data_IF_341248684855
#
_entry.id   IF_341248684855
#
_cell.length_a   1.000
_cell.length_b   1.000
_cell.length_c   1.000
_cell.angle_alpha   90.00
_cell.angle_beta   90.00
_cell.angle_gamma   90.00
#
_symmetry.space_group_name_H-M   'P 1'
#
loop_
_entity.id
_entity.type
_entity.pdbx_description
1 polymer ?
#
# COMPACT_ATOMS: atom_id res chain seq x y z
N UNK A 1 -10.33 63.11 -8.43
CA UNK A 1 -9.36 62.09 -8.98
C UNK A 1 -9.02 61.33 -7.75
N UNK A 2 -10.18 59.96 -7.71
CA UNK A 2 -9.94 59.47 -6.36
C UNK A 2 -8.80 58.51 -6.85
N UNK A 3 -7.88 57.99 -5.77
CA UNK A 3 -6.89 56.79 -6.04
C UNK A 3 -7.62 55.90 -4.98
N UNK A 4 -8.18 55.06 -5.22
CA UNK A 4 -8.87 53.85 -4.75
C UNK A 4 -7.30 52.77 -4.29
N UNK A 5 -6.69 52.77 -3.02
CA UNK A 5 -6.23 51.47 -2.86
C UNK A 5 -6.88 50.61 -2.65
N UNK A 6 -6.40 49.75 -2.73
CA UNK A 6 -7.26 48.02 -2.13
C UNK A 6 -5.98 47.75 -1.23
N UNK A 7 -6.62 47.59 0.05
CA UNK A 7 -5.98 46.51 0.74
C UNK A 7 -6.35 45.11 0.66
N UNK A 8 -4.81 44.29 0.23
CA UNK A 8 -5.02 42.98 0.06
C UNK A 8 -4.95 42.41 1.81
N UNK A 9 -6.59 41.98 2.19
CA UNK A 9 -6.67 40.99 3.26
C UNK A 9 -6.30 39.71 2.80
N UNK A 10 -4.69 39.11 2.85
CA UNK A 10 -4.85 38.04 3.34
C UNK A 10 -4.93 37.11 4.10
N UNK A 11 -6.04 36.29 4.08
CA UNK A 11 -6.10 34.86 5.11
C UNK A 11 -5.48 33.95 4.69
N UNK A 12 -4.89 33.70 5.66
CA UNK A 12 -4.43 32.20 5.72
C UNK A 12 -5.40 31.69 5.97
N UNK A 13 -6.39 30.73 4.96
CA UNK A 13 -7.23 29.30 5.54
C UNK A 13 -5.89 28.30 5.87
N UNK A 14 -5.94 28.05 7.49
CA UNK A 14 -5.19 27.35 8.12
C UNK A 14 -6.51 25.64 7.45
N UNK A 15 -5.76 25.15 6.76
CA UNK A 15 -6.47 23.56 6.20
C UNK A 15 -6.08 22.76 7.60
N UNK A 16 -6.84 22.51 8.75
CA UNK A 16 -6.65 21.15 9.16
C UNK A 16 -6.72 19.92 8.05
N UNK A 17 -5.72 19.47 7.47
CA UNK A 17 -6.07 18.16 6.80
C UNK A 17 -6.38 16.97 8.52
N UNK A 18 -7.82 16.78 8.24
CA UNK A 18 -7.95 15.55 9.34
C UNK A 18 -7.53 14.12 8.26
N UNK A 19 -5.97 13.30 9.16
CA UNK A 19 -5.73 12.66 8.18
C UNK A 19 -6.78 11.18 8.30
N UNK A 20 -7.54 11.35 6.81
CA UNK A 20 -8.21 10.11 6.87
C UNK A 20 -7.83 9.15 6.71
N UNK A 21 -7.57 7.71 7.55
CA UNK A 21 -7.62 6.43 7.33
C UNK A 21 -7.31 5.75 6.24
N UNK A 22 -6.69 5.13 5.68
CA UNK A 22 -6.68 4.17 4.38
C UNK A 22 -6.86 4.16 3.11
N UNK A 23 -5.77 4.58 2.22
CA UNK A 23 -5.43 4.09 0.94
C UNK A 23 -4.42 3.04 0.84
N UNK A 24 -4.41 1.73 0.75
CA UNK A 24 -3.64 1.01 0.80
C UNK A 24 -3.82 -0.45 0.39
N UNK A 25 -5.17 -0.30 -0.16
CA UNK A 25 -5.44 -1.88 -0.99
C UNK A 25 -5.08 -1.26 -3.04
N UNK A 26 -4.31 -1.49 -3.10
CA UNK A 26 -3.68 -0.67 -4.61
C UNK A 26 -4.07 -1.56 -5.93
N UNK A 27 -4.89 -3.09 -5.54
CA UNK A 27 -5.69 -3.97 -6.50
C UNK A 27 -6.61 -4.60 -5.43
N UNK A 28 -8.16 -4.18 -5.55
CA UNK A 28 -8.65 -5.25 -5.44
C UNK A 28 -8.50 -6.79 -5.94
N UNK A 29 -8.52 -7.96 -5.25
CA UNK A 29 -8.67 -9.19 -6.28
C UNK A 29 -10.07 -9.76 -5.69
N UNK A 30 -10.40 -10.42 -6.82
CA UNK A 30 -11.78 -11.48 -6.81
C UNK A 30 -12.43 -11.83 -5.16
N UNK A 31 -10.86 -12.74 -4.58
CA UNK A 31 -11.26 -13.24 -3.32
C UNK A 31 -11.07 -11.99 -2.08
N UNK A 32 -10.87 -10.79 -2.72
CA UNK A 32 -11.04 -9.64 -1.32
C UNK A 32 -12.49 -8.94 -1.62
N UNK A 33 -13.28 -9.14 -2.72
CA UNK A 33 -14.41 -9.09 -2.83
C UNK A 33 -15.66 -10.06 -2.39
N UNK A 34 -15.37 -11.65 -2.50
CA UNK A 34 -16.24 -12.51 -2.14
C UNK A 34 -15.51 -12.23 -0.91
N UNK A 35 -16.83 -11.64 0.13
CA UNK A 35 -16.91 -11.86 1.50
C UNK A 35 -17.13 -12.77 2.53
N UNK A 36 -18.40 -14.22 1.12
CA UNK A 36 -18.91 -14.92 2.04
C UNK A 36 -18.54 -16.41 1.34
N UNK A 37 -17.48 -16.23 0.30
CA UNK A 37 -16.77 -17.25 -0.10
C UNK A 37 -17.27 -18.34 -0.72
N UNK A 38 -18.41 -17.74 -1.30
CA UNK A 38 -19.13 -18.34 -2.51
C UNK A 38 -18.82 -18.50 -4.20
N UNK A 39 -17.43 -18.05 -4.52
CA UNK A 39 -17.22 -17.89 -5.63
C UNK A 39 -17.95 -16.90 -6.57
N UNK A 40 -19.06 -16.01 -6.07
CA UNK A 40 -19.81 -15.32 -6.90
C UNK A 40 -20.11 -14.05 -6.48
N UNK A 41 -19.61 -12.87 -6.88
CA UNK A 41 -19.86 -11.39 -6.38
C UNK A 41 -20.79 -10.90 -6.90
N UNK A 42 -21.85 -10.98 -5.30
CA UNK A 42 -22.99 -10.31 -5.37
C UNK A 42 -22.72 -8.84 -5.77
N UNK A 43 -23.94 -8.24 -6.43
CA UNK A 43 -23.77 -6.35 -6.32
C UNK A 43 -23.70 -6.04 -4.58
N UNK A 44 -23.94 -6.39 -3.65
CA UNK A 44 -23.47 -5.67 -2.33
C UNK A 44 -21.97 -6.19 -1.72
N UNK A 45 -21.19 -7.01 -2.21
CA UNK A 45 -19.58 -7.50 -2.10
C UNK A 45 -19.33 -6.55 -3.36
N UNK A 46 -19.63 -6.36 -4.51
CA UNK A 46 -19.23 -5.68 -5.45
C UNK A 46 -18.83 -4.13 -4.83
N UNK A 47 -20.11 -3.60 -3.63
CA UNK A 47 -20.39 -1.96 -3.46
C UNK A 47 -19.28 -1.55 -2.85
N UNK A 48 -18.31 -2.76 -2.35
CA UNK A 48 -17.13 -1.61 -1.13
C UNK A 48 -15.96 -0.99 -2.78
N UNK A 49 -15.54 -2.04 -3.57
CA UNK A 49 -14.50 -1.80 -4.64
C UNK A 49 -15.23 -0.60 -5.64
N UNK A 50 -16.51 -0.62 -6.10
CA UNK A 50 -17.49 0.23 -6.84
C UNK A 50 -17.26 1.94 -5.87
N UNK A 51 -17.22 1.87 -4.86
CA UNK A 51 -17.73 3.40 -3.99
C UNK A 51 -15.98 3.51 -3.75
N UNK A 52 -15.09 2.77 -3.85
CA UNK A 52 -13.72 2.64 -3.57
C UNK A 52 -12.81 3.95 -5.27
N UNK A 53 -13.79 2.81 -6.18
CA UNK A 53 -13.28 3.41 -7.77
C UNK A 53 -13.71 4.76 -7.68
N UNK A 54 -15.08 4.92 -7.17
CA UNK A 54 -15.61 6.42 -7.22
C UNK A 54 -14.65 7.51 -6.87
N UNK A 55 -14.51 7.23 -5.83
CA UNK A 55 -13.49 8.28 -4.93
C UNK A 55 -12.21 8.50 -5.73
N UNK A 56 -11.91 7.51 -6.52
CA UNK A 56 -10.97 7.31 -7.49
C UNK A 56 -11.11 8.48 -9.26
N UNK A 57 -12.26 8.16 -9.21
CA UNK A 57 -12.72 9.13 -10.92
C UNK A 57 -13.23 9.97 -10.43
N UNK A 58 -13.94 10.80 -9.15
CA UNK A 58 -13.75 12.08 -8.53
C UNK A 58 -13.44 12.93 -8.32
N UNK A 59 -12.35 13.04 -9.10
CA UNK A 59 -10.78 13.92 -9.62
C UNK A 59 -10.96 14.90 -8.69
N UNK A 60 -12.16 15.94 -8.62
CA UNK A 60 -12.56 17.54 -7.97
C UNK A 60 -13.10 17.42 -6.65
N UNK A 61 -13.67 15.85 -6.19
CA UNK A 61 -14.30 15.46 -4.70
C UNK A 61 -15.58 16.32 -4.40
N UNK A 62 -16.33 16.54 -5.93
CA UNK A 62 -17.55 17.13 -5.29
C UNK A 62 -18.85 16.19 -5.44
N UNK A 63 -18.43 15.32 -5.48
CA UNK A 63 -19.00 14.03 -5.55
C UNK A 63 -20.20 13.34 -6.48
N UNK A 64 -19.99 13.89 -7.35
CA UNK A 64 -20.23 13.79 -8.96
C UNK A 64 -19.15 13.34 -9.82
N UNK A 65 -19.14 12.58 -10.65
CA UNK A 65 -18.26 12.19 -11.83
C UNK A 65 -19.00 12.93 -13.01
N UNK A 66 -17.81 13.53 -13.54
CA UNK A 66 -18.69 14.76 -14.33
C UNK A 66 -18.25 14.26 -15.41
N UNK A 67 -18.30 14.55 -16.51
CA UNK A 67 -18.82 13.70 -18.27
C UNK A 67 -16.75 14.13 -18.33
N UNK A 68 -15.82 14.21 -18.14
CA UNK A 68 -14.43 14.73 -18.30
C UNK A 68 -14.14 13.68 -17.38
N UNK A 69 -14.45 13.20 -15.84
CA UNK A 69 -13.97 12.61 -15.17
C UNK A 69 -14.12 11.41 -15.72
N UNK A 70 -15.07 11.22 -15.92
CA UNK A 70 -15.91 9.84 -16.46
C UNK A 70 -15.17 9.02 -17.66
N UNK A 71 -14.39 10.30 -18.65
CA UNK A 71 -13.45 10.03 -20.11
C UNK A 71 -12.58 9.78 -19.71
N UNK A 72 -11.67 10.61 -18.52
CA UNK A 72 -10.18 10.10 -17.62
C UNK A 72 -10.43 8.77 -17.41
N UNK A 73 -11.13 8.23 -16.59
CA UNK A 73 -11.19 6.82 -16.14
C UNK A 73 -11.61 6.08 -16.89
N UNK A 74 -12.21 6.62 -17.46
CA UNK A 74 -12.47 4.88 -19.41
C UNK A 74 -11.04 5.25 -19.96
N UNK A 75 -10.20 5.81 -20.51
CA UNK A 75 -9.20 5.99 -20.61
C UNK A 75 -7.95 5.31 -20.12
N UNK A 76 -7.91 5.83 -18.88
CA UNK A 76 -7.07 5.10 -17.86
C UNK A 76 -7.65 3.53 -17.71
N UNK A 77 -8.42 3.15 -17.85
CA UNK A 77 -8.74 1.99 -17.40
C UNK A 77 -8.62 1.19 -18.89
N UNK A 78 -8.63 1.82 -20.07
CA UNK A 78 -8.52 0.93 -21.25
C UNK A 78 -7.15 0.92 -21.56
N UNK A 79 -6.14 1.67 -21.31
CA UNK A 79 -4.63 1.98 -21.40
C UNK A 79 -4.14 1.37 -20.47
N UNK A 80 -3.84 -0.22 -21.03
CA UNK A 80 -3.65 -1.19 -20.38
C UNK A 80 -2.07 -1.30 -19.56
N UNK A 81 -1.33 -0.77 -20.66
CA UNK A 81 0.48 -0.61 -20.76
C UNK A 81 0.64 0.74 -20.31
N UNK A 82 -0.41 1.96 -19.90
CA UNK A 82 -0.37 2.81 -19.13
C UNK A 82 0.49 3.87 -19.44
N UNK A 83 0.68 4.01 -21.07
CA UNK A 83 1.57 4.64 -21.34
C UNK A 83 1.07 6.05 -22.34
N UNK A 84 0.36 6.34 -21.67
CA UNK A 84 -0.69 7.10 -22.04
C UNK A 84 -1.21 7.54 -23.58
N UNK A 85 -1.17 6.18 -23.99
CA UNK A 85 -1.95 5.77 -25.83
C UNK A 85 -2.72 4.77 -25.86
N UNK A 86 -3.98 5.13 -26.07
CA UNK A 86 -4.57 3.83 -26.44
C UNK A 86 -4.33 3.27 -27.95
N UNK A 87 -4.02 2.40 -27.90
CA UNK A 87 -3.41 1.43 -29.12
C UNK A 87 -4.92 1.41 -30.02
N UNK A 88 -5.39 0.89 -31.07
CA UNK A 88 -6.56 0.58 -31.59
C UNK A 88 -7.11 -0.98 -31.03
N UNK A 89 -5.85 -1.50 -30.81
CA UNK A 89 -6.24 -3.23 -29.66
C UNK A 89 -6.99 -2.62 -28.25
N UNK A 90 -6.56 -1.92 -27.70
CA UNK A 90 -6.85 -1.08 -26.54
C UNK A 90 -8.55 -0.82 -26.89
N UNK A 91 -8.34 -0.23 -27.49
CA UNK A 91 -9.66 1.09 -27.92
C UNK A 91 -10.63 -0.33 -27.90
N UNK A 92 -10.37 -1.63 -28.94
CA UNK A 92 -11.72 -2.47 -29.71
C UNK A 92 -11.61 -3.16 -28.86
N UNK A 93 -11.20 -3.95 -27.32
CA UNK A 93 -11.37 -4.40 -26.45
C UNK A 93 -11.94 -3.77 -24.96
N UNK A 94 -11.54 -2.77 -24.95
CA UNK A 94 -12.00 -1.74 -23.69
C UNK A 94 -13.75 -1.30 -24.19
N UNK A 95 -13.82 -1.29 -26.05
CA UNK A 95 -14.99 -0.72 -26.56
C UNK A 95 -15.81 -1.82 -26.03
N UNK A 96 -15.51 -3.37 -26.61
CA UNK A 96 -15.90 -4.63 -26.43
C UNK A 96 -16.60 -4.87 -24.91
N UNK A 97 -15.90 -4.49 -24.11
CA UNK A 97 -15.99 -4.92 -22.59
C UNK A 97 -17.23 -4.02 -21.87
N UNK A 98 -16.95 -2.80 -21.97
CA UNK A 98 -17.69 -2.14 -21.58
C UNK A 98 -18.92 -1.20 -22.08
N UNK A 99 -18.92 -1.24 -23.54
CA UNK A 99 -19.72 -0.86 -24.46
C UNK A 99 -20.52 -1.42 -25.94
N UNK A 100 -20.08 -2.99 -25.68
CA UNK A 100 -20.42 -4.12 -26.65
C UNK A 100 -22.01 -3.95 -27.01
N UNK A 101 -22.77 -3.29 -26.32
CA UNK A 101 -24.12 -3.47 -26.62
C UNK A 101 -24.29 -2.13 -27.68
N UNK A 102 -23.52 -1.22 -27.39
CA UNK A 102 -23.53 -0.04 -28.71
C UNK A 102 -22.55 -0.14 -29.79
N UNK A 103 -23.12 0.77 -30.43
CA UNK A 103 -22.40 0.90 -32.08
C UNK A 103 -21.44 1.53 -32.29
N UNK A 104 -20.49 0.65 -31.74
CA UNK A 104 -18.82 1.04 -32.09
C UNK A 104 -18.39 2.15 -33.00
N UNK A 105 -17.17 3.35 -32.46
CA UNK A 105 -17.12 4.61 -33.22
C UNK A 105 -15.66 3.92 -33.89
N UNK A 106 -15.81 4.34 -35.00
CA UNK A 106 -14.18 3.91 -35.47
C UNK A 106 -13.34 4.41 -34.92
N UNK A 107 -11.72 3.80 -34.62
CA UNK A 107 -11.01 4.87 -33.73
C UNK A 107 -10.06 5.35 -35.04
N UNK A 108 -10.32 5.66 -36.12
CA UNK A 108 -9.39 6.91 -37.17
C UNK A 108 -10.94 7.73 -37.06
N UNK A 109 -11.88 7.95 -36.34
CA UNK A 109 -12.92 8.77 -36.75
C UNK A 109 -12.92 9.34 -35.09
N UNK A 110 -11.88 8.87 -34.05
CA UNK A 110 -11.40 9.46 -32.63
C UNK A 110 -9.93 10.32 -33.09
N UNK A 111 -9.00 9.36 -33.52
CA UNK A 111 -7.51 10.02 -33.53
C UNK A 111 -7.97 10.89 -34.99
N UNK A 112 -8.30 12.89 -34.34
CA UNK A 112 -7.89 14.41 -34.85
C UNK A 112 -6.98 14.25 -35.74
N UNK A 113 -5.99 13.84 -35.60
CA UNK A 113 -4.51 14.74 -36.18
C UNK A 113 -4.16 13.42 -37.33
N UNK A 114 -4.18 12.55 -36.92
CA UNK A 114 -3.93 11.46 -38.05
C UNK A 114 -2.54 10.56 -37.81
N UNK A 115 -2.42 10.51 -36.51
CA UNK A 115 -1.00 10.10 -36.12
C UNK A 115 -0.98 8.69 -35.71
N UNK A 116 -1.89 7.92 -35.78
CA UNK A 116 -2.75 7.01 -35.38
C UNK A 116 -2.31 6.44 -33.76
N UNK A 117 -2.07 7.40 -32.85
CA UNK A 117 -2.11 7.23 -31.49
C UNK A 117 -3.04 7.97 -31.52
N UNK A 118 -4.11 7.38 -29.95
CA UNK A 118 -5.34 8.25 -29.17
C UNK A 118 -4.71 8.29 -28.28
N UNK A 119 -4.40 9.70 -27.72
CA UNK A 119 -4.35 10.04 -26.62
C UNK A 119 -5.48 10.78 -25.67
N UNK A 120 -5.32 11.38 -24.52
CA UNK A 120 -6.75 11.32 -24.19
C UNK A 120 -7.66 12.49 -24.50
N UNK A 121 -6.38 13.43 -24.75
CA UNK A 121 -7.45 14.61 -25.28
C UNK A 121 -8.40 14.29 -26.56
N UNK A 122 -7.62 13.40 -27.28
CA UNK A 122 -9.00 13.14 -28.56
C UNK A 122 -9.63 12.33 -28.24
N UNK A 123 -9.50 11.60 -27.09
CA UNK A 123 -10.29 10.37 -27.11
C UNK A 123 -11.89 10.91 -26.30
N UNK A 124 -11.09 11.88 -25.03
CA UNK A 124 -12.37 12.73 -24.65
C UNK A 124 -13.51 13.40 -25.90
N UNK A 125 -13.26 14.26 -26.71
CA UNK A 125 -13.16 14.82 -27.44
C UNK A 125 -13.83 14.31 -28.65
N UNK A 126 -13.55 12.77 -29.31
CA UNK A 126 -14.05 11.92 -29.44
C UNK A 126 -15.27 11.26 -29.24
N UNK A 127 -15.24 10.52 -27.63
CA UNK A 127 -16.61 9.90 -26.84
C UNK A 127 -17.65 10.92 -26.45
N UNK A 128 -16.72 12.21 -25.98
CA UNK A 128 -18.24 13.18 -26.04
C UNK A 128 -18.75 13.89 -27.00
N UNK A 129 -18.76 13.77 -28.45
CA UNK A 129 -19.60 13.26 -29.47
C UNK A 129 -20.73 12.02 -29.30
N UNK A 130 -20.28 10.84 -28.98
CA UNK A 130 -20.95 9.53 -28.81
C UNK A 130 -21.77 9.50 -27.88
N UNK A 131 -21.81 10.39 -26.57
CA UNK A 131 -22.79 10.95 -25.81
C UNK A 131 -22.87 9.35 -24.77
N UNK A 132 -21.58 8.53 -24.54
CA UNK A 132 -21.94 7.21 -23.99
C UNK A 132 -22.26 7.98 -22.38
N UNK A 133 -21.69 8.85 -21.73
CA UNK A 133 -21.87 9.67 -20.69
C UNK A 133 -23.33 9.78 -20.08
N UNK A 134 -24.13 9.73 -21.15
CA UNK A 134 -25.27 10.17 -20.75
C UNK A 134 -26.65 8.68 -20.52
N UNK A 135 -25.47 7.77 -20.76
CA UNK A 135 -25.85 6.10 -20.55
C UNK A 135 -25.97 5.92 -18.99
N UNK A 136 -24.64 6.27 -18.44
CA UNK A 136 -24.76 6.16 -17.03
C UNK A 136 -24.97 7.49 -16.09
N UNK A 137 -25.20 8.58 -16.16
CA UNK A 137 -25.56 9.79 -16.05
C UNK A 137 -27.06 9.91 -16.32
N UNK A 138 -28.08 8.74 -16.03
CA UNK A 138 -29.27 8.96 -16.58
C UNK A 138 -30.20 10.26 -16.09
N UNK A 139 -30.16 10.78 -15.26
CA UNK A 139 -30.82 12.19 -15.21
C UNK A 139 -29.76 13.39 -14.72
N UNK A 140 -28.50 13.25 -15.58
CA UNK A 140 -27.49 14.29 -15.79
C UNK A 140 -26.42 14.53 -14.95
N UNK A 141 -26.35 13.76 -13.92
CA UNK A 141 -25.61 13.16 -12.86
C UNK A 141 -25.10 12.33 -12.44
N UNK A 142 -23.91 11.81 -12.57
CA UNK A 142 -23.06 10.40 -12.06
C UNK A 142 -22.76 10.88 -10.58
N UNK A 143 -23.85 10.36 -9.79
CA UNK A 143 -23.69 9.87 -8.21
C UNK A 143 -22.81 8.89 -8.48
N UNK A 144 -22.31 8.43 -6.63
CA UNK A 144 -21.45 7.12 -6.47
C UNK A 144 -22.71 5.44 -6.82
N UNK A 145 -23.77 6.12 -6.01
CA UNK A 145 -24.39 4.50 -6.28
C UNK A 145 -25.55 4.47 -7.81
N UNK A 146 -24.88 5.06 -8.86
CA UNK A 146 -25.28 5.41 -10.32
C UNK A 146 -24.03 4.51 -10.71
N UNK A 147 -22.35 5.27 -10.51
CA UNK A 147 -21.64 4.96 -10.50
C UNK A 147 -21.42 3.58 -10.56
N UNK A 148 -21.43 2.87 -8.68
CA UNK A 148 -21.25 1.86 -8.48
C UNK A 148 -22.36 0.67 -9.56
N UNK A 149 -23.54 1.11 -9.64
CA UNK A 149 -24.41 0.11 -10.72
C UNK A 149 -24.21 -0.03 -11.88
N UNK A 150 -23.28 1.01 -13.22
CA UNK A 150 -22.65 1.01 -14.11
C UNK A 150 -22.03 0.44 -14.43
N UNK A 151 -20.80 0.23 -13.53
CA UNK A 151 -19.58 -0.75 -12.99
C UNK A 151 -20.00 -1.96 -12.74
N UNK A 152 -21.19 -2.16 -11.85
CA UNK A 152 -21.40 -3.59 -11.76
C UNK A 152 -21.79 -4.25 -12.86
N UNK A 153 -22.84 -3.62 -13.65
CA UNK A 153 -23.07 -3.96 -15.47
C UNK A 153 -21.97 -4.46 -16.24
N UNK A 154 -20.96 -3.66 -15.88
CA UNK A 154 -19.77 -3.63 -16.89
C UNK A 154 -19.27 -5.32 -16.52
N UNK A 155 -18.60 -5.60 -15.18
CA UNK A 155 -18.59 -6.75 -14.76
C UNK A 155 -19.30 -7.81 -14.86
N UNK A 156 -20.36 -7.90 -14.57
CA UNK A 156 -21.60 -8.73 -14.88
C UNK A 156 -22.36 -8.90 -16.22
N UNK A 157 -20.89 -9.67 -17.45
CA UNK A 157 -20.92 -9.36 -18.75
C UNK A 157 -22.03 -10.03 -19.42
N UNK A 158 -22.76 -11.04 -18.83
CA UNK A 158 -23.73 -11.90 -18.91
C UNK A 158 -25.33 -11.51 -18.25
N UNK A 159 -25.77 -10.38 -17.48
CA UNK A 159 -26.80 -10.00 -16.79
C UNK A 159 -27.78 -10.92 -16.05
N UNK A 160 -26.68 -11.98 -15.20
CA UNK A 160 -26.91 -13.18 -14.34
C UNK A 160 -27.45 -12.59 -13.07
N UNK A 161 -27.14 -11.40 -12.74
CA UNK A 161 -26.59 -10.60 -11.06
C UNK A 161 -25.91 -11.60 -10.83
N UNK A 162 -24.42 -12.00 -10.73
CA UNK A 162 -23.46 -12.21 -10.05
C UNK A 162 -22.23 -12.52 -11.35
N UNK A 163 -20.82 -11.39 -10.45
CA UNK A 163 -19.81 -11.38 -11.10
C UNK A 163 -19.38 -12.56 -11.12
N UNK A 164 -18.52 -13.80 -12.01
CA UNK A 164 -17.51 -14.31 -11.75
C UNK A 164 -16.34 -14.63 -12.27
N UNK A 165 -15.93 -15.37 -11.44
CA UNK A 165 -14.00 -14.66 -11.75
C UNK A 165 -13.37 -14.21 -12.94
N UNK A 166 -14.13 -15.25 -14.12
CA UNK A 166 -14.36 -15.09 -15.56
C UNK A 166 -14.39 -14.49 -16.07
N UNK A 167 -15.39 -13.13 -15.51
CA UNK A 167 -15.95 -12.24 -16.11
C UNK A 167 -15.30 -11.11 -15.08
N UNK A 168 -15.05 -10.96 -14.11
CA UNK A 168 -14.06 -10.35 -12.97
C UNK A 168 -12.64 -10.21 -14.04
N UNK A 169 -11.84 -11.48 -14.50
CA UNK A 169 -10.30 -11.21 -14.89
C UNK A 169 -10.72 -10.59 -16.52
N UNK A 170 -11.85 -10.71 -17.00
CA UNK A 170 -12.02 -9.77 -18.38
C UNK A 170 -11.69 -7.86 -17.98
N UNK A 171 -12.71 -7.68 -16.62
CA UNK A 171 -12.88 -6.51 -16.46
C UNK A 171 -11.79 -5.95 -16.30
N UNK A 172 -10.99 -7.11 -15.17
CA UNK A 172 -9.84 -6.61 -13.94
C UNK A 172 -8.48 -6.91 -15.02
N UNK A 173 -8.83 -7.40 -16.20
CA UNK A 173 -6.97 -7.18 -17.13
C UNK A 173 -7.09 -5.94 -17.45
N UNK A 174 -7.97 -4.80 -17.35
CA UNK A 174 -7.73 -3.57 -18.19
C UNK A 174 -6.85 -2.74 -16.81
N UNK A 175 -6.96 -3.45 -15.64
CA UNK A 175 -6.49 -2.92 -14.08
C UNK A 175 -5.11 -3.54 -13.77
N UNK A 176 -5.50 -4.74 -14.46
CA UNK A 176 -4.28 -6.15 -13.98
C UNK A 176 -3.06 -6.05 -14.91
N UNK A 177 -3.31 -5.73 -15.99
CA UNK A 177 -2.11 -6.69 -16.94
C UNK A 177 -1.35 -5.51 -16.79
N UNK A 178 -1.04 -4.30 -16.24
CA UNK A 178 0.48 -3.70 -16.20
C UNK A 178 0.73 -3.81 -14.93
N UNK A 179 0.49 -4.48 -14.07
CA UNK A 179 1.20 -5.21 -12.77
C UNK A 179 1.67 -6.21 -12.68
N UNK A 180 1.52 -7.01 -14.13
CA UNK A 180 2.37 -8.44 -14.08
C UNK A 180 3.67 -8.27 -15.52
N UNK A 181 3.85 -6.83 -15.82
CA UNK A 181 5.10 -6.72 -16.74
C UNK A 181 4.94 -5.37 -16.83
N UNK A 182 5.67 -4.85 -15.97
CA UNK A 182 6.55 -3.19 -16.68
C UNK A 182 5.56 -2.09 -16.01
N UNK A 183 4.87 -1.89 -14.67
CA UNK A 183 5.08 -0.63 -13.80
C UNK A 183 5.56 -0.81 -12.21
N UNK A 184 6.89 -1.66 -11.83
CA UNK A 184 6.95 -1.21 -10.71
C UNK A 184 6.72 0.10 -9.86
N UNK A 185 5.87 0.26 -8.95
CA UNK A 185 5.72 1.84 -8.61
C UNK A 185 7.33 1.67 -8.18
N UNK A 186 8.04 2.32 -8.39
CA UNK A 186 8.86 2.59 -7.71
C UNK A 186 8.84 3.20 -7.00
N UNK A 187 9.25 2.92 -5.19
CA UNK A 187 8.49 3.84 -4.02
C UNK A 187 9.52 4.76 -4.34
N UNK A 188 8.65 6.37 -4.30
CA UNK A 188 8.91 7.54 -4.64
C UNK A 188 10.33 7.55 -4.01
N UNK A 189 11.64 7.43 -4.32
CA UNK A 189 12.87 7.44 -3.54
C UNK A 189 13.02 8.81 -2.77
N UNK A 190 12.66 9.04 -1.63
CA UNK A 190 12.60 10.14 -0.87
C UNK A 190 13.80 10.98 -0.97
N UNK A 191 13.92 12.39 -1.41
CA UNK A 191 15.06 12.87 -1.67
C UNK A 191 16.04 13.04 -0.12
N UNK A 192 16.73 12.65 0.29
CA UNK A 192 17.56 12.77 1.50
C UNK A 192 17.92 14.33 2.29
N UNK A 193 17.60 15.41 1.37
CA UNK A 193 17.97 16.49 1.23
C UNK A 193 16.22 17.01 1.75
N UNK A 194 15.26 17.00 1.92
CA UNK A 194 14.05 16.71 2.17
C UNK A 194 13.17 15.89 3.29
N UNK A 195 14.57 14.75 3.58
CA UNK A 195 14.23 13.86 4.50
C UNK A 195 14.60 14.48 5.83
N UNK A 196 13.37 14.74 6.97
CA UNK A 196 14.26 15.08 8.64
C UNK A 196 13.39 14.08 9.68
N UNK A 197 14.00 14.07 10.36
CA UNK A 197 13.54 13.06 11.78
C UNK A 197 12.45 13.86 12.95
N UNK A 198 11.89 14.92 12.36
CA UNK A 198 10.95 15.45 13.20
C UNK A 198 9.40 14.84 13.35
N UNK A 199 9.08 14.30 12.25
CA UNK A 199 8.43 12.91 12.16
C UNK A 199 8.79 11.91 12.93
N UNK A 200 10.14 11.26 12.84
CA UNK A 200 10.30 10.02 13.20
C UNK A 200 10.12 10.27 14.88
N UNK A 201 10.60 11.24 15.54
CA UNK A 201 10.37 12.09 16.98
C UNK A 201 9.01 12.19 17.47
N UNK A 202 8.20 12.54 16.81
CA UNK A 202 6.75 12.82 17.14
C UNK A 202 6.07 11.94 17.49
N UNK A 203 6.28 10.60 16.90
CA UNK A 203 5.01 9.29 16.81
C UNK A 203 6.16 8.12 16.89
N UNK A 204 7.18 7.66 16.87
CA UNK A 204 7.84 6.69 15.90
C UNK A 204 7.98 6.05 16.94
N UNK A 205 8.74 5.20 17.14
CA UNK A 205 9.52 4.38 18.38
C UNK A 205 10.25 2.96 17.62
N UNK A 206 11.82 2.82 18.32
CA UNK A 206 12.50 2.22 18.12
C UNK A 206 12.04 0.29 18.61
N UNK A 207 12.20 -0.34 17.39
CA UNK A 207 11.75 -1.73 17.26
C UNK A 207 12.99 -2.63 18.26
N UNK A 208 14.03 -2.65 18.63
CA UNK A 208 15.21 -3.01 19.10
C UNK A 208 14.16 -2.53 20.71
N UNK A 209 14.41 -1.65 21.00
CA UNK A 209 13.82 -0.89 22.38
C UNK A 209 12.12 -1.64 22.51
N UNK A 210 11.67 -1.81 21.60
CA UNK A 210 10.35 -2.32 21.91
C UNK A 210 10.27 -4.00 21.96
N UNK A 211 11.15 -4.66 21.66
CA UNK A 211 11.39 -6.16 21.86
C UNK A 211 12.31 -6.65 22.60
N UNK A 212 13.19 -5.59 23.15
CA UNK A 212 14.23 -5.32 24.18
C UNK A 212 13.68 -5.43 26.02
N UNK A 213 12.62 -4.08 25.82
CA UNK A 213 12.10 -3.22 27.15
C UNK A 213 10.69 -3.44 27.19
N UNK A 214 9.64 -3.96 26.20
CA UNK A 214 8.42 -4.06 26.97
C UNK A 214 8.14 -5.23 26.97
N UNK A 215 7.07 -4.66 28.22
CA UNK A 215 6.72 -5.63 28.98
C UNK A 215 5.36 -6.03 28.45
N UNK A 216 4.73 -7.07 28.13
CA UNK A 216 3.31 -8.27 28.19
C UNK A 216 2.75 -7.84 28.97
N UNK A 217 1.49 -7.45 29.53
CA UNK A 217 0.35 -6.98 30.20
C UNK A 217 -0.90 -8.08 29.63
N UNK A 218 -1.38 -8.43 30.77
CA UNK A 218 -2.88 -9.28 30.44
C UNK A 218 -4.37 -7.99 30.40
N UNK A 219 -5.52 -8.13 30.38
CA UNK A 219 -6.57 -6.90 29.75
C UNK A 219 -6.40 -6.71 31.12
N UNK A 220 -6.61 -7.16 32.77
CA UNK A 220 -6.79 -7.21 33.61
C UNK A 220 -5.08 -6.26 34.79
N UNK A 221 -4.14 -6.38 34.03
CA UNK A 221 -2.73 -5.49 33.86
C UNK A 221 -1.93 -6.07 34.81
N UNK A 222 -2.22 -7.44 34.85
CA UNK A 222 -1.01 -8.02 35.42
C UNK A 222 0.23 -8.46 34.53
N UNK A 223 1.59 -8.77 34.50
CA UNK A 223 2.33 -8.91 33.89
C UNK A 223 2.54 -10.22 33.84
N UNK A 224 2.37 -10.57 32.75
CA UNK A 224 2.44 -11.87 31.67
C UNK A 224 3.24 -12.23 30.88
N UNK A 225 4.19 -11.89 30.23
CA UNK A 225 5.55 -11.86 29.67
C UNK A 225 6.10 -10.70 28.99
N UNK A 226 6.51 -11.35 28.35
CA UNK A 226 7.44 -10.03 27.21
C UNK A 226 7.38 -10.14 25.85
N UNK A 227 8.14 -9.08 25.05
CA UNK A 227 7.71 -8.97 23.68
C UNK A 227 9.21 -9.93 22.88
N UNK A 228 9.05 -10.65 21.94
CA UNK A 228 9.92 -11.46 21.44
C UNK A 228 10.37 -10.89 19.76
N UNK A 229 9.47 -10.21 19.37
CA UNK A 229 9.73 -9.84 17.88
C UNK A 229 8.65 -9.12 17.22
N UNK A 230 8.74 -8.52 16.29
CA UNK A 230 7.72 -7.80 15.46
C UNK A 230 7.75 -8.65 14.25
N UNK A 231 6.20 -8.74 13.65
CA UNK A 231 6.19 -9.16 12.56
C UNK A 231 5.63 -8.24 11.07
N UNK A 232 6.75 -8.30 10.36
CA UNK A 232 6.35 -6.95 9.00
C UNK A 232 5.97 -7.67 8.03
N UNK A 233 4.77 -6.94 7.29
CA UNK A 233 4.02 -7.91 5.86
C UNK A 233 5.26 -7.62 5.12
N UNK A 234 4.89 -7.82 3.62
CA UNK A 234 5.52 -7.67 2.27
C UNK A 234 5.34 -6.54 2.21
N UNK A 235 4.71 -5.22 2.77
CA UNK A 235 3.80 -4.16 2.58
C UNK A 235 4.85 -2.87 3.65
N UNK A 236 5.49 -3.89 4.64
CA UNK A 236 6.36 -2.86 6.16
C UNK A 236 5.34 -2.61 6.76
N UNK A 237 4.07 -3.09 6.64
CA UNK A 237 2.99 -2.73 7.53
C UNK A 237 3.58 -4.29 9.37
N UNK A 238 3.18 -3.57 10.30
CA UNK A 238 3.18 -4.30 11.28
C UNK A 238 1.59 -5.36 11.37
N UNK A 239 2.27 -6.79 11.19
CA UNK A 239 1.14 -7.48 11.12
C UNK A 239 0.63 -8.09 12.43
N UNK A 240 1.83 -8.57 12.96
CA UNK A 240 1.68 -9.11 14.29
C UNK A 240 2.89 -8.75 15.27
N UNK A 241 2.45 -8.66 16.86
CA UNK A 241 3.67 -8.42 17.69
C UNK A 241 4.05 -10.06 18.36
N UNK A 242 5.13 -10.85 18.56
CA UNK A 242 5.44 -11.80 19.23
C UNK A 242 5.82 -11.99 20.67
N UNK A 243 5.02 -12.69 21.37
CA UNK A 243 5.37 -12.31 22.53
C UNK A 243 6.07 -14.37 23.24
N UNK A 244 6.56 -14.08 24.46
CA UNK A 244 6.46 -14.65 25.44
C UNK A 244 5.78 -14.91 26.43
N UNK A 245 4.57 -15.67 26.65
CA UNK A 245 3.72 -15.55 27.84
C UNK A 245 3.48 -16.69 28.66
N UNK A 246 2.84 -17.10 30.08
CA UNK A 246 2.65 -18.19 30.81
C UNK A 246 3.65 -18.14 31.63
N UNK A 247 4.21 -17.97 32.19
CA UNK A 247 5.53 -18.18 33.10
C UNK A 247 4.59 -17.92 34.63
N UNK A 248 3.57 -17.01 34.71
CA UNK A 248 2.68 -16.48 35.69
C UNK A 248 1.64 -18.18 35.86
N UNK A 249 0.99 -18.19 34.42
CA UNK A 249 -0.29 -19.11 34.76
C UNK A 249 -0.18 -20.38 35.31
N UNK A 250 0.95 -21.39 35.77
CA UNK A 250 1.87 -22.30 36.12
C UNK A 250 1.37 -23.16 34.42
N UNK A 251 1.95 -22.77 33.20
CA UNK A 251 1.86 -23.39 32.21
C UNK A 251 2.69 -23.80 31.70
N UNK A 252 4.18 -22.88 31.67
CA UNK A 252 5.25 -22.89 31.00
C UNK A 252 5.51 -21.79 30.46
N UNK A 253 5.96 -21.48 29.64
CA UNK A 253 6.41 -20.35 28.27
C UNK A 253 6.24 -20.79 27.35
N UNK A 254 5.26 -19.91 26.96
CA UNK A 254 4.50 -20.22 25.30
C UNK A 254 4.43 -18.91 24.53
N UNK A 255 5.01 -19.26 23.15
CA UNK A 255 5.23 -18.35 22.57
C UNK A 255 3.52 -17.30 21.67
N UNK A 256 3.11 -16.37 21.25
CA UNK A 256 1.68 -16.11 20.88
C UNK A 256 2.20 -15.37 19.66
N UNK A 257 1.92 -15.26 18.61
CA UNK A 257 1.28 -13.66 17.90
C UNK A 257 0.03 -12.94 17.76
N UNK A 258 -0.02 -11.65 18.44
CA UNK A 258 -1.43 -10.98 18.19
C UNK A 258 -1.00 -10.24 17.20
N UNK A 259 -1.84 -9.83 16.71
CA UNK A 259 -2.50 -9.66 15.59
C UNK A 259 -2.02 -7.99 16.18
N UNK A 260 -1.41 -6.94 15.09
CA UNK A 260 -1.37 -5.50 16.05
C UNK A 260 -2.35 -4.71 16.60
N UNK A 261 -3.31 -5.15 15.57
CA UNK A 261 -4.71 -4.19 15.90
C UNK A 261 -5.40 -4.42 17.34
N UNK A 262 -4.95 -5.73 17.94
CA UNK A 262 -5.09 -6.18 18.98
C UNK A 262 -3.95 -5.75 19.80
N UNK A 263 -3.62 -5.23 19.92
CA UNK A 263 -2.27 -5.03 21.08
C UNK A 263 -2.64 -3.08 21.21
N UNK A 264 -2.42 -2.93 22.40
CA UNK A 264 -2.79 -1.39 22.98
C UNK A 264 -1.53 -1.29 23.70
N UNK A 265 -1.01 0.13 23.27
CA UNK A 265 0.26 0.35 24.13
C UNK A 265 -0.68 1.12 25.49
N UNK A 266 0.75 0.83 26.26
CA UNK A 266 0.11 1.71 27.64
C UNK A 266 1.35 2.53 27.93
N UNK A 267 1.05 3.84 28.03
CA UNK A 267 1.68 4.72 29.02
C UNK A 267 2.16 3.95 30.52
N UNK A 268 1.21 3.08 31.14
CA UNK A 268 1.78 2.73 32.44
C UNK A 268 2.93 2.07 31.87
N UNK A 269 4.01 2.62 32.11
CA UNK A 269 5.20 1.65 32.47
C UNK A 269 6.10 0.69 31.12
N UNK A 270 5.80 1.53 30.24
CA UNK A 270 6.58 1.08 28.65
C UNK A 270 5.89 -0.15 28.73
N UNK A 271 4.88 -0.69 28.36
CA UNK A 271 4.66 -1.92 27.73
C UNK A 271 3.54 -1.78 26.93
N UNK A 272 2.80 -3.26 26.35
CA UNK A 272 1.77 -3.33 26.24
C UNK A 272 0.72 -4.35 26.76
N UNK A 273 -0.82 -4.08 26.28
CA UNK A 273 -1.44 -5.05 27.15
C UNK A 273 -2.10 -6.07 25.76
N UNK A 274 -2.63 -7.08 25.97
CA UNK A 274 -2.59 -8.15 24.60
C UNK A 274 -3.82 -8.64 25.57
N UNK A 275 -5.26 -9.64 24.49
CA UNK A 275 -6.19 -9.83 25.13
C UNK A 275 -5.99 -11.29 25.03
N UNK A 276 -4.96 -11.88 25.36
CA UNK A 276 -4.53 -13.16 26.09
C UNK A 276 -4.89 -13.55 27.47
N UNK A 277 -5.46 -14.82 27.57
CA UNK A 277 -5.59 -15.43 28.53
C UNK A 277 -5.37 -16.91 28.51
N UNK A 278 -5.12 -17.42 29.96
CA UNK A 278 -4.30 -18.87 30.30
C UNK A 278 -5.61 -19.81 29.21
N UNK A 279 -6.83 -19.21 29.00
CA UNK A 279 -8.00 -20.14 28.55
C UNK A 279 -7.73 -20.22 27.10
N UNK A 280 -7.30 -18.49 26.55
CA UNK A 280 -7.22 -18.19 25.09
C UNK A 280 -5.91 -18.12 24.24
N UNK A 281 -5.15 -18.57 25.04
CA UNK A 281 -3.57 -18.42 24.20
C UNK A 281 -2.90 -19.53 23.47
N UNK A 282 -4.00 -20.56 23.29
CA UNK A 282 -4.10 -21.59 22.20
C UNK A 282 -4.18 -20.74 20.73
N UNK A 283 -5.15 -20.10 21.10
CA UNK A 283 -5.66 -19.51 20.01
C UNK A 283 -4.75 -18.24 19.03
N UNK A 284 -3.95 -18.18 19.85
CA UNK A 284 -2.64 -17.21 19.16
C UNK A 284 -1.57 -17.65 19.06
N UNK A 285 -1.67 -18.70 18.84
CA UNK A 285 -0.11 -19.73 18.12
C UNK A 285 0.09 -18.97 16.44
N UNK A 286 1.50 -20.20 16.39
CA UNK A 286 1.61 -19.65 14.52
C UNK A 286 1.54 -20.19 13.66
N UNK A 287 0.36 -21.50 13.66
CA UNK A 287 -0.68 -21.62 12.71
C UNK A 287 -1.61 -21.07 12.36
N UNK A 288 -1.23 -19.36 12.38
CA UNK A 288 -2.21 -18.57 12.06
C UNK A 288 -1.22 -18.12 10.37
N UNK A 289 -2.51 -17.74 9.25
CA UNK A 289 -2.39 -17.72 8.26
C UNK A 289 -1.12 -16.69 7.66
N UNK A 290 -0.63 -15.49 8.70
CA UNK A 290 0.54 -15.29 8.68
C UNK A 290 2.10 -15.93 8.41
N UNK A 291 1.44 -16.59 9.75
CA UNK A 291 3.11 -17.43 9.94
C UNK A 291 3.04 -18.18 8.98
N UNK A 292 1.69 -19.28 8.54
CA UNK A 292 2.54 -20.37 7.38
C UNK A 292 2.50 -19.15 5.97
N UNK A 293 2.12 -18.47 5.75
CA UNK A 293 3.46 -17.80 4.77
C UNK A 293 4.64 -17.09 4.99
N UNK A 294 4.65 -17.05 6.17
CA UNK A 294 5.91 -16.95 6.91
C UNK A 294 7.16 -18.35 6.77
N UNK A 295 6.37 -19.21 7.43
CA UNK A 295 6.64 -20.89 7.18
C UNK A 295 6.85 -21.23 5.92
N UNK A 296 6.15 -21.50 4.91
CA UNK A 296 6.14 -21.80 3.47
C UNK A 296 7.09 -21.38 2.75
N UNK A 297 7.96 -19.68 3.19
CA UNK A 297 9.32 -19.36 2.51
C UNK A 297 10.26 -19.96 2.61
N UNK A 298 10.58 -20.61 4.37
CA UNK A 298 11.48 -21.34 4.36
C UNK A 298 11.76 -22.72 4.38
N UNK A 299 10.71 -23.23 4.01
CA UNK A 299 11.30 -24.48 3.16
C UNK A 299 11.07 -24.32 1.62
N UNK A 300 12.44 -24.09 1.53
CA UNK A 300 13.26 -24.23 0.25
C UNK A 300 12.60 -25.69 -0.17
N UNK A 301 11.47 -26.11 -0.97
CA UNK A 301 11.06 -27.15 -1.73
C UNK A 301 11.46 -27.21 -3.27
N UNK A 302 12.85 -28.04 -3.33
CA UNK A 302 13.55 -28.04 -4.54
C UNK A 302 12.10 -28.60 -5.48
N UNK A 303 11.55 -27.41 -6.66
CA UNK A 303 10.86 -28.09 -7.58
C UNK A 303 9.45 -27.18 -8.00
N UNK A 304 9.39 -26.03 -6.82
CA UNK A 304 8.66 -25.03 -7.61
C UNK A 304 9.69 -23.53 -7.33
N UNK A 305 10.36 -23.83 -8.88
CA UNK A 305 11.31 -22.30 -8.96
C UNK A 305 9.82 -21.48 -10.12
N UNK A 306 9.93 -20.04 -9.34
CA UNK A 306 9.08 -18.94 -10.03
C UNK A 306 7.64 -18.51 -9.50
N UNK A 307 7.64 -18.60 -7.81
CA UNK A 307 6.65 -18.22 -7.52
C UNK A 307 7.13 -17.24 -6.38
N UNK A 308 7.28 -15.59 -6.59
CA UNK A 308 7.62 -15.01 -5.76
C UNK A 308 6.64 -15.08 -4.55
N UNK A 309 6.39 -15.89 -3.35
CA UNK A 309 5.57 -15.32 -2.58
C UNK A 309 6.04 -14.30 -1.78
N UNK A 310 5.92 -13.32 -1.38
CA UNK A 310 6.31 -12.29 -0.78
C UNK A 310 5.85 -12.66 0.56
N UNK A 311 7.31 -12.64 1.28
CA UNK A 311 6.72 -13.29 2.80
C UNK A 311 6.67 -12.12 3.63
N UNK A 312 6.07 -12.41 4.78
CA UNK A 312 6.57 -11.38 6.16
C UNK A 312 7.52 -11.96 6.49
N UNK A 313 8.13 -10.89 7.52
CA UNK A 313 9.74 -11.08 7.78
C UNK A 313 9.44 -10.38 9.39
N UNK A 314 10.44 -11.05 10.21
CA UNK A 314 10.55 -10.51 11.61
C UNK A 314 11.12 -9.39 11.46
N UNK A 315 11.50 -8.04 12.52
CA UNK A 315 11.85 -7.21 13.05
C UNK A 315 13.68 -7.31 13.04
N UNK A 316 13.68 -8.46 13.97
CA UNK A 316 15.02 -9.26 14.10
C UNK A 316 15.75 -9.90 12.75
N UNK A 317 15.33 -10.21 11.62
CA UNK A 317 15.89 -10.53 10.36
C UNK A 317 16.67 -9.35 10.00
N UNK A 318 16.12 -8.45 9.79
CA UNK A 318 16.99 -7.29 9.17
C UNK A 318 17.42 -6.13 10.19
N UNK A 319 17.53 -6.30 11.49
CA UNK A 319 18.37 -5.94 12.26
C UNK A 319 19.71 -6.53 12.24
N UNK A 320 20.72 -6.20 12.33
CA UNK A 320 22.05 -6.70 12.43
C UNK A 320 22.57 -7.22 10.54
N UNK A 321 21.84 -6.57 10.04
CA UNK A 321 22.11 -6.98 8.73
C UNK A 321 23.00 -5.89 8.14
N UNK A 322 23.41 -6.11 7.11
CA UNK A 322 24.18 -5.27 6.27
C UNK A 322 23.65 -4.29 5.34
N UNK A 323 23.64 -2.84 5.73
CA UNK A 323 22.97 -2.11 5.10
C UNK A 323 23.90 -1.58 3.68
N UNK A 324 23.60 -1.69 2.89
CA UNK A 324 24.70 -0.75 1.36
C UNK A 324 24.02 0.03 0.81
N UNK A 325 24.73 0.94 -0.06
CA UNK A 325 24.59 2.06 -0.82
C UNK A 325 25.00 2.18 -2.33
N UNK A 326 24.56 2.90 -3.54
CA UNK A 326 24.85 2.55 -4.86
C UNK A 326 26.14 3.66 -4.50
N UNK A 327 26.56 2.45 -5.63
CA UNK A 327 27.88 2.75 -6.04
C UNK A 327 28.42 2.84 -7.91
N UNK A 328 27.69 3.28 -8.11
CA UNK A 328 27.16 3.33 -9.66
C UNK A 328 26.32 2.36 -10.27
N UNK A 329 26.71 1.64 -10.62
CA UNK A 329 25.76 0.23 -10.97
C UNK A 329 25.77 -1.05 -10.28
N UNK A 330 26.17 -0.75 -9.14
CA UNK A 330 26.68 -1.84 -7.68
C UNK A 330 26.10 -1.33 -6.62
N UNK A 331 26.12 -2.35 -5.49
CA UNK A 331 26.03 -2.34 -3.92
C UNK A 331 27.22 -2.12 -3.21
N UNK A 332 27.87 -1.40 -2.68
CA UNK A 332 28.76 -1.00 -1.65
C UNK A 332 28.49 -0.83 -0.39
N UNK A 333 29.02 -1.88 0.69
CA UNK A 333 29.11 -1.72 2.10
C UNK A 333 29.08 0.09 2.31
N UNK A 334 28.22 -0.22 3.49
CA UNK A 334 27.89 1.35 4.45
C UNK A 334 28.23 1.21 6.49
N UNK A 335 27.46 0.03 6.47
CA UNK A 335 27.27 -0.72 7.54
C UNK A 335 26.27 -1.54 7.85
N UNK A 336 26.08 -1.78 9.15
CA UNK A 336 24.83 -2.50 9.62
C UNK A 336 23.37 -2.04 9.79
N UNK A 337 22.56 -2.45 9.95
CA UNK A 337 20.79 -2.00 10.34
C UNK A 337 21.18 -2.17 11.71
N UNK A 338 21.32 -1.50 12.51
CA UNK A 338 21.14 -1.00 14.02
C UNK A 338 19.86 -1.66 14.55
N UNK A 339 18.46 -0.96 14.16
CA UNK A 339 16.80 -0.59 14.38
C UNK A 339 16.39 -0.24 13.25
N UNK A 340 15.02 -0.46 13.41
CA UNK A 340 13.79 -0.08 13.06
C UNK A 340 13.27 1.10 13.66
N UNK A 341 12.85 2.42 13.14
CA UNK A 341 11.60 3.33 13.68
C UNK A 341 10.13 2.34 12.72
N UNK A 342 9.55 2.45 14.02
CA UNK A 342 7.97 2.44 13.87
C UNK A 342 7.24 3.63 14.10
N UNK A 343 6.22 3.48 13.51
CA UNK A 343 5.37 4.93 13.21
C UNK A 343 3.85 4.12 12.51
N UNK A 344 2.70 5.22 12.68
CA UNK A 344 1.30 4.66 12.62
C UNK A 344 1.66 3.17 11.91
N UNK A 345 1.67 2.23 12.47
CA UNK A 345 1.68 0.55 12.33
C UNK A 345 2.59 0.04 11.12
N UNK A 346 3.31 0.70 10.99
CA UNK A 346 4.21 0.64 9.73
C UNK A 346 5.73 0.74 10.15
N UNK A 347 6.94 0.38 9.17
CA UNK A 347 8.01 0.58 9.28
C UNK A 347 8.60 2.02 8.50
N UNK A 348 8.88 3.23 9.29
CA UNK A 348 8.59 4.78 8.71
C UNK A 348 10.38 4.90 8.75
N UNK A 349 11.44 3.66 8.85
CA UNK A 349 12.45 4.36 8.85
C UNK A 349 13.59 3.15 8.97
N UNK A 350 14.69 2.80 8.18
CA UNK A 350 15.71 1.67 8.95
C UNK A 350 16.81 2.52 9.35
N UNK A 351 17.26 2.32 10.91
CA UNK A 351 18.14 2.76 11.47
C UNK A 351 19.46 2.44 10.99
N UNK A 352 20.70 3.33 10.39
CA UNK A 352 22.20 2.20 10.21
C UNK A 352 22.98 3.18 11.24
N UNK A 353 23.79 1.87 11.41
CA UNK A 353 25.27 2.49 12.21
C UNK A 353 26.09 1.82 10.95
N UNK A 354 26.60 3.74 10.71
CA UNK A 354 27.66 3.17 9.29
C UNK A 354 29.24 2.73 9.71
N UNK A 355 29.77 2.25 8.88
CA UNK A 355 31.11 2.41 8.83
C UNK A 355 32.07 2.91 9.49
N UNK A 356 33.20 3.15 10.35
CA UNK A 356 33.93 4.34 10.91
C UNK A 356 34.49 5.15 9.39
N UNK A 357 34.56 4.50 7.88
CA UNK A 357 34.99 5.35 6.95
C UNK A 357 33.83 6.51 6.53
N UNK A 358 32.58 6.56 6.83
CA UNK A 358 31.70 6.76 6.60
C UNK A 358 31.02 8.06 7.67
N UNK A 359 31.38 7.57 9.19
CA UNK A 359 31.22 8.55 10.41
C UNK A 359 31.07 7.73 11.43
N UNK A 360 30.71 8.53 12.26
CA UNK A 360 30.42 7.92 13.46
C UNK A 360 28.95 8.54 13.79
N UNK A 361 27.78 7.80 14.67
CA UNK A 361 26.56 8.05 14.87
C UNK A 361 25.41 7.08 14.50
N UNK A 362 24.56 6.91 14.71
CA UNK A 362 23.18 6.35 13.87
C UNK A 362 22.41 7.67 12.70
N UNK A 363 22.09 6.80 12.06
CA UNK A 363 21.33 7.64 10.56
C UNK A 363 20.18 7.01 10.41
N UNK A 364 19.24 7.56 10.12
CA UNK A 364 17.87 7.38 9.78
C UNK A 364 17.06 6.85 8.54
N UNK A 365 16.80 6.21 7.73
CA UNK A 365 17.05 6.73 6.17
C UNK A 365 15.11 6.06 5.94
N UNK A 366 14.38 6.31 5.37
CA UNK A 366 13.29 6.17 5.21
C UNK A 366 13.16 4.69 4.30
N UNK A 367 12.24 3.43 5.06
CA UNK A 367 12.47 2.43 4.64
C UNK A 367 11.57 2.00 3.19
N UNK A 368 12.26 0.99 2.67
CA UNK A 368 11.94 0.27 1.55
C UNK A 368 11.62 -1.07 1.24
N UNK A 369 11.00 -1.56 0.94
CA UNK A 369 10.40 -2.69 0.43
C UNK A 369 11.79 -3.38 -0.70
N UNK A 370 11.43 -4.49 -1.20
CA UNK A 370 11.77 -4.98 -2.54
C UNK A 370 11.33 -4.95 -3.72
N UNK A 371 10.49 -3.94 -3.79
CA UNK A 371 9.76 -3.93 -5.21
C UNK A 371 9.86 -3.16 -6.15
N UNK A 372 10.89 -2.12 -5.74
CA UNK A 372 12.31 -0.91 -6.59
C UNK A 372 12.92 -1.57 -7.01
N UNK A 373 13.66 -2.98 -6.24
CA UNK A 373 14.59 -3.89 -6.91
C UNK A 373 16.07 -3.06 -5.97
N UNK A 374 15.66 -2.26 -4.74
CA UNK A 374 16.31 -1.74 -3.80
C UNK A 374 15.87 -2.13 -2.70
N UNK A 375 15.90 -1.79 -1.19
CA UNK A 375 15.32 -1.90 -0.02
C UNK A 375 15.78 -3.60 0.60
N UNK A 376 14.51 -3.62 1.22
CA UNK A 376 14.84 -5.11 1.93
C UNK A 376 14.52 -6.09 1.17
N UNK A 377 14.88 -6.91 0.66
CA UNK A 377 14.61 -8.44 0.29
C UNK A 377 14.29 -9.01 1.62
N UNK A 378 13.36 -9.82 2.42
CA UNK A 378 13.35 -10.83 3.26
C UNK A 378 13.85 -12.31 3.01
N UNK A 379 14.90 -11.93 3.89
CA UNK A 379 16.04 -13.04 4.04
C UNK A 379 17.58 -13.16 3.08
N UNK A 380 17.37 -12.04 2.58
CA UNK A 380 18.30 -11.45 2.13
C UNK A 380 19.77 -10.91 3.54
N UNK A 381 20.89 -10.80 3.46
CA UNK A 381 21.72 -10.43 4.50
C UNK A 381 22.02 -8.74 4.22
N UNK A 382 21.51 -8.38 3.64
CA UNK A 382 21.56 -7.33 2.91
C UNK A 382 20.22 -6.51 2.63
N UNK A 383 20.52 -5.07 2.86
CA UNK A 383 19.25 -4.04 2.92
C UNK A 383 20.12 -3.03 2.37
N UNK A 384 19.49 -2.87 0.62
CA UNK A 384 19.79 -2.17 -0.60
C UNK A 384 19.09 -0.65 -0.67
N UNK A 385 20.44 0.77 0.23
CA UNK A 385 19.89 1.60 0.27
C UNK A 385 19.62 2.50 -1.50
N UNK A 386 18.67 2.84 -1.99
CA UNK A 386 18.67 3.51 -3.26
C UNK A 386 19.55 4.87 -3.61
N UNK A 387 20.38 5.33 -2.72
CA UNK A 387 20.95 6.36 -2.47
C UNK A 387 22.56 6.11 -2.47
N UNK A 388 23.59 7.21 -3.28
CA UNK A 388 24.98 7.31 -2.86
C UNK A 388 25.78 7.31 -1.82
N UNK A 389 27.17 7.43 -1.62
CA UNK A 389 28.12 7.54 -0.63
C UNK A 389 27.83 9.40 -0.70
N UNK A 390 27.38 10.33 -1.45
CA UNK A 390 27.61 11.17 -1.24
C UNK A 390 26.33 11.99 -0.19
N UNK A 391 25.13 11.22 -0.66
CA UNK A 391 23.60 11.86 -0.15
C UNK A 391 23.89 11.25 1.42
N UNK A 392 23.77 9.91 1.64
CA UNK A 392 24.31 9.55 2.92
C UNK A 392 25.32 10.33 3.62
N UNK A 393 26.33 10.97 3.53
CA UNK A 393 27.13 11.28 3.75
C UNK A 393 26.32 13.03 4.12
N UNK A 394 25.49 13.17 4.24
CA UNK A 394 24.94 15.05 4.76
C UNK A 394 24.02 14.59 5.14
N UNK A 395 23.39 13.51 5.41
CA UNK A 395 22.30 13.16 6.83
C UNK A 395 22.85 13.44 7.80
N UNK A 396 21.63 13.73 8.90
CA UNK A 396 21.81 14.39 10.19
C UNK A 396 22.34 12.80 10.99
N UNK A 397 22.59 13.13 12.07
CA UNK A 397 23.09 12.10 13.59
C UNK A 397 21.67 12.05 13.85
N UNK A 398 21.03 10.75 14.36
CA UNK A 398 20.33 10.27 14.84
C UNK A 398 19.94 10.43 16.33
N UNK A 399 19.42 11.14 16.80
CA UNK A 399 19.09 11.52 18.44
C UNK A 399 18.58 10.18 18.80
N UNK A 400 18.85 9.55 19.88
CA UNK A 400 17.72 8.50 20.84
C UNK A 400 17.07 8.89 21.52
N UNK A 401 17.53 9.91 22.59
CA UNK A 401 17.14 10.59 23.24
C UNK A 401 16.23 11.61 23.04
N UNK A 402 15.54 11.64 21.79
CA UNK A 402 14.44 12.54 21.15
C UNK A 402 13.38 11.50 21.52
N UNK A 403 13.26 10.49 20.73
CA UNK A 403 12.42 9.53 20.81
C UNK A 403 11.68 9.54 22.47
N UNK A 404 10.17 9.99 22.65
CA UNK A 404 9.54 10.59 23.90
C UNK A 404 8.76 8.97 24.57
#
# INVERSE_FOLDING_TARGET
>A
MMRTTRSCSTAMALVLVAATPALAQTTWTYSDIDQDGNLELSSAEFEALGRELFVTWDADQDQIIGENEFYGGVYDAWDVNDDDILTEAEYSEGWGTWFGDYDEVAYGDLDLDGDAELIEDEFHTGFGQVGVYDTWATDGELGEDQFVTGLYDVYDADDDLVVTQAEYDVVGTFWMTDVATTDTLEAEVISLADWTYDDLYAGGFSAEDFIDEMVVYGVSGEEIGEVEDIIIGADGQIASIVAEVGGFWDIGDTHVSIPFDEVAMTEVRDGIVIPVTEDTVGDYGFDQEVFSAVTAADEAVSGVDDAEAIRGWRASELIGDYARVRDGDAYGDYGYVSDLILRDGAVAAVVVQPDAAYGAGYRAYPYYGYEGGYGWNAGSPFYDMPYDQQEVGEVDVLDYERFE
#
